data_IF_052737349563
#
_entry.id   IF_052737349563
#
_cell.length_a   1.000
_cell.length_b   1.000
_cell.length_c   1.000
_cell.angle_alpha   90.00
_cell.angle_beta   90.00
_cell.angle_gamma   90.00
#
_symmetry.space_group_name_H-M   'P 1'
#
loop_
_entity.id
_entity.type
_entity.pdbx_description
1 polymer ?
#
# COMPACT_ATOMS: atom_id res chain seq x y z
N UNK A 1 -13.11 3.56 8.78
CA UNK A 1 -12.15 2.73 8.68
C UNK A 1 -11.30 2.47 9.59
N UNK A 2 -11.51 1.17 10.97
CA UNK A 2 -11.04 0.79 11.76
C UNK A 2 -10.40 -0.03 11.96
N UNK A 3 -9.37 -0.41 11.03
CA UNK A 3 -8.38 -1.47 11.06
C UNK A 3 -6.71 -0.65 11.59
N UNK A 4 -6.22 -1.78 12.30
CA UNK A 4 -4.85 -0.62 13.06
C UNK A 4 -4.13 -1.34 11.59
N UNK A 5 -2.96 -0.67 11.82
CA UNK A 5 -1.82 -0.82 10.76
C UNK A 5 -1.34 -2.40 11.34
N UNK A 6 -1.02 -2.73 10.94
CA UNK A 6 -0.47 -4.63 10.72
C UNK A 6 1.16 -4.04 10.62
N UNK A 7 1.82 -4.42 11.75
CA UNK A 7 3.18 -4.25 12.15
C UNK A 7 3.64 -5.35 12.32
N UNK A 8 4.73 -6.07 11.12
CA UNK A 8 5.61 -7.24 11.60
C UNK A 8 6.56 -7.09 12.65
N UNK A 9 6.50 -8.19 13.39
CA UNK A 9 7.45 -8.94 14.49
C UNK A 9 8.35 -9.19 13.91
N UNK A 10 8.12 -10.11 13.50
CA UNK A 10 8.79 -11.24 12.28
C UNK A 10 9.46 -10.66 11.21
N UNK A 11 10.46 -10.14 10.84
CA UNK A 11 11.07 -9.67 9.57
C UNK A 11 11.52 -10.98 8.65
N UNK A 12 11.28 -11.88 9.07
CA UNK A 12 11.93 -13.11 8.49
C UNK A 12 10.90 -13.96 7.04
N UNK A 13 9.40 -13.63 7.51
CA UNK A 13 8.68 -13.32 6.84
C UNK A 13 8.74 -12.85 5.55
N UNK A 14 8.22 -13.63 3.94
CA UNK A 14 8.09 -13.47 2.85
C UNK A 14 6.90 -13.11 2.04
N UNK A 15 6.37 -12.19 1.11
CA UNK A 15 4.98 -11.60 0.68
C UNK A 15 4.57 -13.52 -0.32
N UNK A 16 3.47 -13.86 0.30
CA UNK A 16 2.64 -15.04 -0.27
C UNK A 16 2.10 -14.67 -0.97
N UNK A 17 1.11 -13.69 -1.04
CA UNK A 17 0.01 -13.33 -1.48
C UNK A 17 0.06 -11.62 -1.93
N UNK A 18 -0.45 -11.10 -3.14
CA UNK A 18 -0.41 -10.29 -3.95
C UNK A 18 -2.45 -10.18 -4.31
N UNK A 19 -2.84 -8.60 -3.88
CA UNK A 19 -3.92 -8.48 -3.77
C UNK A 19 -3.91 -7.59 -5.13
N UNK A 20 -4.26 -7.76 -6.92
CA UNK A 20 -4.07 -6.98 -7.43
C UNK A 20 -5.67 -6.38 -7.92
N UNK A 21 -6.61 -6.11 -7.43
CA UNK A 21 -7.35 -6.03 -7.15
C UNK A 21 -7.03 -3.77 -6.86
N UNK A 22 -8.03 -2.94 -7.54
CA UNK A 22 -7.76 -1.81 -7.80
C UNK A 22 -8.84 -1.03 -5.73
N UNK A 23 -8.35 -0.22 -5.47
CA UNK A 23 -8.86 0.84 -3.98
C UNK A 23 -10.11 0.50 -4.78
N UNK A 24 -11.53 0.25 -3.55
CA UNK A 24 -12.77 -0.12 -3.55
C UNK A 24 -12.92 -1.12 -3.79
N UNK A 25 -12.50 -2.14 -4.41
CA UNK A 25 -13.03 -3.50 -4.63
C UNK A 25 -12.93 -4.62 -3.69
N UNK A 26 -13.09 -4.12 -2.48
CA UNK A 26 -12.87 -5.13 -1.14
C UNK A 26 -11.45 -5.30 -0.49
N UNK A 27 -10.17 -4.44 -1.08
CA UNK A 27 -8.84 -4.85 -0.34
C UNK A 27 -8.61 -4.60 1.00
N UNK A 28 -9.40 -4.05 1.72
CA UNK A 28 -9.74 -3.98 3.33
C UNK A 28 -9.88 -4.90 4.14
N UNK A 29 -11.20 -6.13 3.26
CA UNK A 29 -11.72 -6.99 3.47
C UNK A 29 -10.67 -8.11 3.50
N UNK A 30 -10.28 -7.74 2.18
CA UNK A 30 -9.47 -9.08 1.83
C UNK A 30 -8.12 -8.84 2.62
N UNK A 31 -7.65 -7.85 2.99
CA UNK A 31 -6.59 -8.06 3.76
C UNK A 31 -6.63 -8.67 5.21
N UNK A 32 -8.11 -8.56 5.60
CA UNK A 32 -8.36 -9.43 7.04
C UNK A 32 -8.35 -10.85 6.94
N UNK A 33 -8.69 -11.01 5.74
CA UNK A 33 -9.38 -12.69 5.22
C UNK A 33 -7.31 -13.29 4.79
N UNK A 34 -6.59 -12.23 4.51
CA UNK A 34 -5.35 -13.01 4.40
C UNK A 34 -4.21 -13.02 5.71
N UNK A 35 -4.92 -12.15 6.49
CA UNK A 35 -4.32 -12.14 7.91
C UNK A 35 -4.58 -13.23 8.83
N UNK A 36 -5.59 -13.98 8.41
CA UNK A 36 -6.44 -15.36 9.06
C UNK A 36 -5.65 -15.95 8.65
N UNK A 37 -5.89 -16.37 6.94
CA UNK A 37 -5.35 -17.67 6.16
C UNK A 37 -3.76 -17.93 6.33
N UNK A 38 -3.03 -16.76 6.41
CA UNK A 38 -1.56 -16.77 6.27
C UNK A 38 -0.94 -16.92 7.50
N UNK A 39 -1.84 -16.47 8.35
CA UNK A 39 -1.50 -16.46 9.69
C UNK A 39 -0.21 -15.52 10.21
N UNK A 40 -0.25 -14.09 9.58
CA UNK A 40 0.51 -13.01 9.53
C UNK A 40 0.19 -11.85 8.76
N UNK A 41 0.82 -10.88 9.20
CA UNK A 41 0.49 -9.41 9.14
C UNK A 41 0.52 -9.11 7.19
N UNK A 42 -0.72 -8.18 7.20
CA UNK A 42 -0.87 -7.69 5.64
C UNK A 42 -0.75 -6.09 5.60
N UNK A 43 -0.09 -5.99 4.79
CA UNK A 43 0.00 -4.45 4.09
C UNK A 43 -0.79 -3.99 3.59
N UNK A 44 -1.40 -3.28 4.02
CA UNK A 44 -2.85 -2.55 3.36
C UNK A 44 -2.47 -1.09 3.26
N UNK A 45 -2.63 -0.59 2.08
CA UNK A 45 -2.05 1.01 1.57
C UNK A 45 -2.87 2.21 2.84
N UNK A 46 -4.26 1.94 2.95
CA UNK A 46 -4.79 2.81 3.65
C UNK A 46 -4.04 3.00 5.33
N UNK A 47 -4.38 2.03 5.97
CA UNK A 47 -3.70 1.22 6.99
C UNK A 47 -2.38 1.57 7.43
N UNK A 48 -1.99 1.15 6.50
CA UNK A 48 -0.29 1.62 6.96
C UNK A 48 0.36 3.19 6.22
N UNK A 49 -0.40 4.11 5.54
CA UNK A 49 0.14 5.07 5.41
C UNK A 49 -0.72 5.87 6.34
N UNK A 50 -1.58 5.82 6.87
CA UNK A 50 -2.47 6.43 7.74
C UNK A 50 -2.43 6.45 9.41
N UNK A 51 -1.82 5.01 9.87
CA UNK A 51 -1.88 4.86 11.23
C UNK A 51 -0.44 4.39 11.85
N UNK A 52 0.82 4.81 11.01
CA UNK A 52 2.01 3.98 11.14
C UNK A 52 3.17 5.77 11.20
N UNK A 53 4.17 5.55 12.22
CA UNK A 53 4.88 6.14 12.15
C UNK A 53 5.43 6.96 10.86
N UNK A 54 6.31 8.47 11.38
CA UNK A 54 6.57 9.26 10.32
C UNK A 54 7.82 8.52 9.25
N UNK A 55 8.72 7.80 10.17
CA UNK A 55 9.60 7.18 9.65
C UNK A 55 9.37 5.70 8.52
N UNK A 56 7.30 5.11 8.99
CA UNK A 56 7.38 4.75 8.34
C UNK A 56 6.96 4.85 6.48
N UNK A 57 6.52 6.13 7.16
CA UNK A 57 5.24 6.81 5.57
C UNK A 57 6.46 7.31 4.85
N UNK A 58 7.79 7.76 5.43
CA UNK A 58 8.74 8.53 4.96
C UNK A 58 9.66 7.53 3.89
N UNK A 59 9.67 6.45 4.00
CA UNK A 59 10.40 5.10 3.66
C UNK A 59 9.39 4.78 2.21
N UNK A 60 8.03 5.26 2.19
CA UNK A 60 7.31 4.84 1.14
C UNK A 60 7.31 6.14 -0.16
N UNK A 61 7.73 7.44 0.56
CA UNK A 61 7.97 8.16 -0.11
C UNK A 61 9.32 8.43 -1.06
N UNK A 62 9.97 7.97 -0.62
CA UNK A 62 11.96 7.12 -1.22
C UNK A 62 11.33 6.01 -1.98
N UNK A 63 10.60 5.34 -1.93
CA UNK A 63 9.92 4.25 -3.07
C UNK A 63 9.75 4.58 -4.02
N UNK A 64 8.84 5.75 -4.14
CA UNK A 64 8.13 6.63 -5.22
C UNK A 64 9.12 7.26 -5.67
N UNK A 65 10.06 7.93 -5.09
CA UNK A 65 11.17 9.04 -5.70
C UNK A 65 12.52 7.61 -6.39
N UNK A 66 12.95 6.75 -6.35
CA UNK A 66 13.65 6.11 -6.69
C UNK A 66 12.82 4.96 -7.56
N UNK A 67 11.71 5.29 -8.02
CA UNK A 67 11.03 4.87 -9.28
C UNK A 67 11.00 6.13 -10.24
N UNK A 68 10.70 7.18 -9.78
CA UNK A 68 10.94 8.42 -10.74
C UNK A 68 12.17 8.82 -10.78
N UNK A 69 13.07 8.21 -10.78
CA UNK A 69 14.43 8.84 -10.85
C UNK A 69 14.51 7.32 -11.79
N UNK A 70 14.11 6.31 -12.44
CA UNK A 70 14.30 4.72 -12.78
C UNK A 70 15.67 4.18 -12.06
N UNK A 71 15.91 4.22 -10.60
CA UNK A 71 16.71 3.61 -10.30
C UNK A 71 16.19 2.27 -9.76
N UNK A 72 16.42 1.60 -10.57
CA UNK A 72 15.82 0.00 -10.05
C UNK A 72 16.20 -0.99 -8.94
N UNK A 73 17.87 -0.92 -8.48
CA UNK A 73 18.45 -1.48 -7.52
C UNK A 73 17.91 -0.89 -6.30
N UNK A 74 18.19 0.42 -6.01
CA UNK A 74 17.56 0.66 -5.26
C UNK A 74 15.94 0.84 -4.86
N UNK A 75 15.48 0.83 -5.61
CA UNK A 75 13.95 0.75 -5.65
C UNK A 75 13.42 -1.09 -5.02
N UNK A 76 14.15 -1.75 -5.70
CA UNK A 76 13.96 -3.09 -5.06
C UNK A 76 14.45 -3.18 -4.13
N UNK A 77 15.45 -2.56 -3.60
CA UNK A 77 16.04 -2.53 -2.18
C UNK A 77 14.59 -1.96 -0.99
N UNK A 78 14.31 -0.38 -1.73
CA UNK A 78 13.62 0.00 -0.54
C UNK A 78 12.11 -1.00 -0.83
N UNK A 79 11.58 -1.62 -1.58
CA UNK A 79 10.64 -2.44 -1.90
C UNK A 79 10.59 -3.54 -1.09
N UNK A 80 11.68 -4.13 -0.81
CA UNK A 80 12.39 -5.23 0.41
C UNK A 80 12.29 -4.49 1.33
N UNK A 81 12.72 -3.59 1.70
CA UNK A 81 12.52 -2.60 3.39
C UNK A 81 10.64 -2.53 3.68
N UNK A 82 10.15 -1.92 3.03
CA UNK A 82 8.72 -1.85 3.70
C UNK A 82 8.09 -2.43 3.25
N UNK A 83 7.97 -3.79 2.68
CA UNK A 83 7.43 -5.55 2.75
C UNK A 83 7.96 -6.38 3.41
N UNK A 84 9.23 -5.98 4.33
CA UNK A 84 10.20 -7.10 5.35
C UNK A 84 8.59 -7.52 6.53
N UNK A 85 8.44 -8.93 6.17
CA UNK A 85 7.53 -9.54 7.59
C UNK A 85 6.29 -9.59 7.41
N UNK A 86 5.77 -9.00 6.10
CA UNK A 86 4.69 -8.76 5.23
C UNK A 86 4.53 -10.24 4.99
N UNK A 87 3.19 -10.85 5.24
CA UNK A 87 2.87 -12.40 4.16
C UNK A 87 1.74 -11.93 3.05
N UNK A 88 1.29 -10.50 3.26
CA UNK A 88 0.48 -10.01 1.80
C UNK A 88 0.29 -9.31 1.63
N UNK A 89 0.04 -8.72 0.72
CA UNK A 89 0.10 -7.26 0.37
C UNK A 89 -1.44 -6.59 -0.57
N UNK A 90 -2.22 -5.80 -0.18
CA UNK A 90 -3.73 -5.13 -0.87
C UNK A 90 -3.54 -3.64 -1.28
N UNK A 91 -3.98 -2.99 -2.05
CA UNK A 91 -4.61 -1.80 -2.35
C UNK A 91 -3.48 -1.18 -3.16
N UNK A 92 -3.73 0.09 -3.55
CA UNK A 92 -2.43 0.80 -4.01
C UNK A 92 -0.79 0.61 -4.42
N UNK A 93 -0.24 0.56 -2.60
CA UNK A 93 1.06 0.22 -3.07
C UNK A 93 1.75 -1.08 -3.05
N UNK A 94 0.16 -1.80 -3.06
CA UNK A 94 0.98 -3.59 -3.91
C UNK A 94 0.90 -3.30 -5.65
N UNK A 95 -0.46 -2.69 -5.60
CA UNK A 95 -0.51 -3.12 -7.17
C UNK A 95 0.38 -1.91 -8.10
N UNK A 96 0.47 -1.11 -7.61
CA UNK A 96 1.96 -0.09 -8.14
C UNK A 96 3.18 -0.61 -8.48
N UNK A 97 3.62 -2.04 -7.88
CA UNK A 97 4.93 -2.55 -8.23
C UNK A 97 4.63 -4.14 -8.25
N UNK A 98 3.53 -4.74 -9.18
CA UNK A 98 3.15 -6.45 -8.91
C UNK A 98 4.80 -6.51 -9.61
N UNK A 99 5.40 -5.54 -10.95
CA UNK A 99 6.46 -6.49 -11.38
C UNK A 99 7.90 -6.31 -10.55
N UNK A 100 8.45 -5.37 -9.53
CA UNK A 100 9.33 -5.00 -8.60
C UNK A 100 8.75 -6.49 -7.19
N UNK A 101 7.84 -7.03 -7.17
CA UNK A 101 7.46 -7.61 -5.93
C UNK A 101 7.43 -9.18 -6.30
N UNK A 102 6.92 -9.38 -7.84
CA UNK A 102 7.24 -10.43 -8.21
C UNK A 102 8.72 -11.02 -8.54
N UNK A 103 9.61 -9.78 -9.22
CA UNK A 103 10.92 -10.24 -9.09
C UNK A 103 11.86 -10.15 -7.57
N UNK A 104 11.43 -9.72 -6.35
CA UNK A 104 11.39 -10.14 -5.10
C UNK A 104 10.74 -11.62 -4.22
N UNK A 105 9.78 -11.69 -5.09
CA UNK A 105 9.42 -12.77 -4.30
C UNK A 105 8.61 -13.74 -5.42
N UNK A 106 9.41 -14.43 -5.71
CA UNK A 106 9.32 -14.92 -7.77
C UNK A 106 7.69 -16.18 -7.08
N UNK A 107 7.95 -16.52 -5.86
CA UNK A 107 6.82 -17.71 -5.27
C UNK A 107 5.77 -16.85 -5.48
N UNK A 108 5.52 -15.67 -5.32
CA UNK A 108 4.58 -14.86 -4.73
C UNK A 108 2.78 -14.97 -5.69
N UNK A 109 1.89 -15.04 -5.02
CA UNK A 109 0.67 -15.74 -5.58
C UNK A 109 -0.15 -14.13 -6.22
N UNK A 110 -0.15 -13.93 -7.00
CA UNK A 110 -0.90 -12.68 -7.60
C UNK A 110 -2.50 -12.90 -7.78
N UNK A 111 -3.70 -12.29 -6.86
CA UNK A 111 -4.97 -12.49 -7.13
C UNK A 111 -5.77 -11.60 -7.32
N UNK A 112 -6.08 -11.37 -8.27
CA UNK A 112 -7.09 -10.12 -8.79
C UNK A 112 -8.86 -10.08 -8.23
N UNK A 113 -9.06 -9.59 -7.22
CA UNK A 113 -10.45 -9.38 -6.74
C UNK A 113 -10.96 -8.27 -7.78
N UNK A 114 -12.33 -8.41 -7.96
CA UNK A 114 -12.95 -7.39 -9.04
C UNK A 114 -14.36 -6.94 -8.23
N UNK A 115 -14.84 -6.01 -8.90
CA UNK A 115 -15.79 -5.45 -8.56
C UNK A 115 -16.84 -4.95 -9.86
N UNK A 116 -17.76 -5.01 -10.43
CA UNK A 116 -19.04 -4.07 -11.31
C UNK A 116 -18.71 -2.77 -10.80
N UNK A 117 -18.35 -2.56 -12.08
CA UNK A 117 -17.59 -0.95 -12.82
C UNK A 117 -18.47 -0.03 -12.36
N UNK A 118 -19.54 -0.05 -12.51
CA UNK A 118 -20.09 1.03 -11.92
C UNK A 118 -20.23 1.28 -10.62
N UNK A 119 -20.19 0.15 -9.58
CA UNK A 119 -20.38 0.39 -8.76
C UNK A 119 -18.74 0.45 -8.11
N UNK A 120 -18.01 -0.05 -8.40
CA UNK A 120 -16.80 0.69 -8.73
C UNK A 120 -16.42 1.95 -8.39
N UNK A 121 -16.97 2.67 -9.47
CA UNK A 121 -16.78 3.75 -9.59
C UNK A 121 -17.42 4.59 -8.61
N UNK A 122 -18.96 4.54 -8.73
CA UNK A 122 -19.50 5.10 -7.16
C UNK A 122 -18.78 5.17 -5.85
N UNK A 123 -18.36 4.26 -5.70
CA UNK A 123 -17.55 3.90 -4.66
C UNK A 123 -16.09 4.59 -4.73
N UNK A 124 -15.30 4.72 -5.69
CA UNK A 124 -13.61 5.37 -6.20
C UNK A 124 -14.24 6.68 -6.07
N UNK A 125 -14.62 7.35 -6.71
CA UNK A 125 -14.61 8.37 -6.97
C UNK A 125 -14.99 9.40 -5.56
N UNK A 126 -15.50 9.47 -5.06
CA UNK A 126 -15.30 10.25 -3.38
C UNK A 126 -14.15 10.00 -2.90
N UNK A 127 -13.30 9.09 -3.39
CA UNK A 127 -12.09 8.63 -2.60
C UNK A 127 -11.04 9.47 -3.33
N UNK A 128 -11.11 9.30 -4.85
CA UNK A 128 -10.15 9.82 -5.88
C UNK A 128 -10.48 11.76 -5.37
N UNK A 129 -11.92 12.20 -5.25
CA UNK A 129 -11.99 13.95 -4.79
C UNK A 129 -11.28 13.93 -3.90
N UNK A 130 -11.15 13.46 -2.98
CA UNK A 130 -10.49 13.49 -1.81
C UNK A 130 -9.44 13.46 -1.02
N UNK A 131 -8.26 12.06 -1.64
CA UNK A 131 -7.63 11.98 -1.67
C UNK A 131 -6.11 12.59 -1.93
N UNK A 132 -6.72 13.50 -2.87
CA UNK A 132 -5.51 14.92 -3.83
C UNK A 132 -5.74 16.15 -3.02
N UNK A 133 -6.81 16.14 -2.06
CA UNK A 133 -7.31 18.25 -1.91
C UNK A 133 -6.54 18.50 -1.13
N UNK A 134 -5.72 19.85 -1.69
CA UNK A 134 -4.85 20.55 -0.62
C UNK A 134 -4.96 20.52 0.46
N UNK A 135 -6.55 20.45 1.00
CA UNK A 135 -7.22 20.57 2.44
C UNK A 135 -7.16 20.08 3.10
N UNK A 136 -6.61 18.56 2.55
CA UNK A 136 -6.64 17.56 3.11
C UNK A 136 -5.09 16.90 4.01
N UNK A 137 -4.29 17.57 2.89
CA UNK A 137 -2.59 17.90 3.39
C UNK A 137 -3.11 19.15 4.45
N UNK A 138 -3.65 19.57 4.92
CA UNK A 138 -3.27 21.13 6.12
C UNK A 138 -4.06 20.10 7.11
N UNK A 139 -4.86 19.69 6.85
CA UNK A 139 -5.80 19.28 7.92
C UNK A 139 -4.79 17.73 8.67
N UNK A 140 -4.16 17.19 7.51
CA UNK A 140 -3.11 15.61 8.14
C UNK A 140 -2.00 16.31 8.83
N UNK A 141 -1.21 17.44 8.38
CA UNK A 141 0.06 18.08 9.08
C UNK A 141 0.21 17.64 10.40
N UNK A 142 -1.18 18.11 11.21
CA UNK A 142 -0.65 17.83 12.87
C UNK A 142 -0.42 16.60 13.19
N UNK A 143 -1.23 15.86 12.34
CA UNK A 143 -0.79 14.32 12.78
C UNK A 143 0.20 13.30 12.22
N UNK A 144 0.61 13.03 12.83
CA UNK A 144 2.15 11.88 12.90
C UNK A 144 1.77 10.54 11.74
N UNK A 145 2.22 11.06 10.90
CA UNK A 145 2.05 9.62 9.72
C UNK A 145 1.76 10.20 8.41
N UNK A 146 0.39 10.58 8.91
CA UNK A 146 -0.36 10.78 7.64
C UNK A 146 -0.02 11.89 7.29
N UNK A 147 0.71 13.03 7.93
CA UNK A 147 1.04 14.26 6.99
C UNK A 147 1.94 13.77 5.98
N UNK A 148 2.20 12.79 5.70
CA UNK A 148 3.02 12.28 4.60
C UNK A 148 2.29 11.54 3.53
N UNK A 149 1.06 11.73 3.78
CA UNK A 149 0.41 11.10 2.81
C UNK A 149 -0.24 11.37 1.57
N UNK A 150 -0.23 12.82 1.89
CA UNK A 150 -0.12 13.54 0.56
C UNK A 150 0.63 13.50 -0.40
N UNK A 151 1.61 13.13 0.52
CA UNK A 151 3.65 13.10 -0.99
C UNK A 151 3.97 12.07 -1.09
N UNK A 152 3.24 10.60 -0.47
CA UNK A 152 3.26 9.19 -0.96
C UNK A 152 1.97 9.23 -2.42
N UNK A 153 0.64 10.57 -1.65
CA UNK A 153 -0.97 9.98 -3.04
C UNK A 153 -0.34 10.07 -4.14
N UNK A 154 0.56 11.75 -4.18
CA UNK A 154 0.99 12.69 -5.40
C UNK A 154 1.86 11.49 -6.09
N UNK A 155 2.81 10.61 -5.53
CA UNK A 155 3.33 9.61 -6.02
C UNK A 155 2.36 8.69 -6.80
N UNK A 156 1.03 8.19 -6.23
CA UNK A 156 0.30 7.43 -6.99
C UNK A 156 -0.13 7.44 -8.16
N UNK A 157 -0.67 9.29 -8.50
CA UNK A 157 -0.93 9.70 -9.65
C UNK A 157 -0.14 10.58 -10.37
N UNK A 158 1.14 10.33 -10.02
CA UNK A 158 2.29 11.16 -11.10
C UNK A 158 3.05 10.02 -11.37
N UNK A 159 2.80 8.99 -11.25
CA UNK A 159 3.71 7.56 -11.43
C UNK A 159 3.21 6.87 -13.02
#
# INVERSE_FOLDING_TARGET
MGQAASVPTDKTRKLEVIDAGFSRTGTLSYAYALERLLNGPVHHTATQLLNREDEYCKKWNQVYRYRREGDHPELLKALSGVFAGFVGATDVTAIDFIPELIELYPEVQVILVTRDQEAWWKSFKTVAENAGSKAMGYIMMPLPGARWFVDTARGFFEA
#
